data_IF_834808558662
#
_entry.id   IF_834808558662
#
_cell.length_a   1.000
_cell.length_b   1.000
_cell.length_c   1.000
_cell.angle_alpha   90.00
_cell.angle_beta   90.00
_cell.angle_gamma   90.00
#
_symmetry.space_group_name_H-M   'P 1'
#
loop_
_entity.id
_entity.type
_entity.pdbx_description
1 polymer ?
#
# COMPACT_ATOMS: atom_id res chain seq x y z
N UNK A 1 41.35 -32.40 31.47
CA UNK A 1 40.38 -31.53 30.62
C UNK A 1 40.08 -30.70 31.58
N UNK A 2 40.47 -29.36 30.77
CA UNK A 2 40.31 -27.76 31.75
C UNK A 2 38.55 -27.14 31.12
N UNK A 3 38.20 -27.39 32.43
CA UNK A 3 36.81 -26.52 32.31
C UNK A 3 37.19 -25.13 32.18
N UNK A 4 37.20 -24.65 30.39
CA UNK A 4 37.44 -23.22 30.45
C UNK A 4 35.84 -22.72 30.37
N UNK A 5 35.30 -21.41 31.72
CA UNK A 5 34.92 -21.01 32.48
C UNK A 5 34.67 -20.18 31.57
N UNK A 6 34.14 -19.60 30.24
CA UNK A 6 33.59 -18.86 29.04
C UNK A 6 32.43 -18.18 30.18
N UNK A 7 33.01 -16.57 30.21
CA UNK A 7 32.59 -15.72 30.87
C UNK A 7 30.95 -15.22 29.71
N UNK A 8 30.15 -15.17 30.51
CA UNK A 8 29.20 -14.81 29.90
C UNK A 8 29.25 -13.47 28.78
N UNK A 9 28.99 -12.95 27.48
CA UNK A 9 29.05 -11.70 26.76
C UNK A 9 28.05 -10.63 27.83
N UNK A 10 28.75 -9.66 27.85
CA UNK A 10 28.49 -8.00 28.46
C UNK A 10 27.70 -7.43 27.52
N UNK A 11 26.11 -7.40 27.35
CA UNK A 11 25.01 -6.65 26.85
C UNK A 11 25.43 -5.09 27.18
N UNK A 12 25.55 -4.27 26.29
CA UNK A 12 25.37 -2.88 26.56
C UNK A 12 24.15 -2.56 27.10
N UNK A 13 24.02 -1.17 27.64
CA UNK A 13 22.89 -0.72 28.18
C UNK A 13 21.72 -0.38 27.39
N UNK A 14 21.92 -0.28 25.88
CA UNK A 14 20.92 0.11 25.13
C UNK A 14 20.00 -1.51 24.85
N UNK A 15 20.78 -2.50 24.88
CA UNK A 15 20.23 -3.61 24.47
C UNK A 15 18.90 -3.96 26.06
N UNK A 16 19.05 -3.17 26.89
CA UNK A 16 17.95 -2.93 27.94
C UNK A 16 16.63 -2.15 27.96
N UNK A 17 16.78 -0.88 26.86
CA UNK A 17 15.96 -0.04 25.95
C UNK A 17 14.67 -0.65 25.17
N UNK A 18 13.64 -0.65 25.59
CA UNK A 18 12.51 -1.29 24.74
C UNK A 18 12.26 -0.79 23.52
N UNK A 19 12.42 1.12 23.23
CA UNK A 19 12.17 1.22 21.56
C UNK A 19 13.35 0.40 20.91
N UNK A 20 14.44 -0.05 21.25
CA UNK A 20 15.44 -0.22 20.63
C UNK A 20 15.14 -1.68 19.20
N UNK A 21 13.89 -2.37 19.99
CA UNK A 21 13.63 -3.08 19.34
C UNK A 21 12.46 -3.15 18.35
N UNK A 22 12.10 -1.53 18.24
CA UNK A 22 10.97 -1.73 17.29
C UNK A 22 11.69 -0.06 16.57
N UNK A 23 11.34 -0.68 15.28
CA UNK A 23 11.98 0.29 14.11
C UNK A 23 11.40 1.66 14.44
N UNK A 24 12.28 2.67 15.00
CA UNK A 24 11.79 4.02 15.20
C UNK A 24 11.45 4.65 13.54
N UNK A 25 10.22 5.50 13.77
CA UNK A 25 9.67 6.79 13.00
C UNK A 25 10.12 7.60 12.06
N UNK A 26 11.34 8.36 12.84
CA UNK A 26 12.17 9.26 12.43
C UNK A 26 13.50 8.44 11.60
N UNK A 27 13.72 9.37 10.47
CA UNK A 27 14.97 8.30 10.00
C UNK A 27 16.02 8.76 10.48
N UNK A 28 16.95 9.46 10.82
CA UNK A 28 17.59 10.31 11.34
C UNK A 28 18.00 8.98 12.93
N UNK A 29 16.80 9.04 13.38
CA UNK A 29 16.92 8.13 14.85
C UNK A 29 16.75 6.84 14.07
N UNK A 30 16.01 5.76 13.17
CA UNK A 30 16.30 4.96 12.83
C UNK A 30 18.06 4.60 12.04
N UNK A 31 18.96 5.76 11.71
CA UNK A 31 20.41 5.16 11.28
C UNK A 31 20.59 4.95 12.66
N UNK A 32 20.56 5.64 13.36
CA UNK A 32 21.49 5.47 14.80
C UNK A 32 20.90 4.35 15.67
N UNK A 33 19.80 3.93 15.51
CA UNK A 33 19.34 2.21 16.07
C UNK A 33 19.88 1.26 15.16
N UNK A 34 19.74 1.44 13.51
CA UNK A 34 20.89 0.42 12.89
C UNK A 34 22.30 0.39 13.13
N UNK A 35 22.59 1.64 12.74
CA UNK A 35 24.21 1.29 13.37
C UNK A 35 24.30 0.82 14.56
N UNK A 36 23.54 1.16 16.09
CA UNK A 36 23.73 0.04 17.32
C UNK A 36 23.61 -0.75 17.25
N UNK A 37 22.38 -1.73 16.68
CA UNK A 37 22.12 -3.10 16.04
C UNK A 37 23.68 -3.67 15.55
N UNK A 38 24.41 -2.80 14.26
CA UNK A 38 25.86 -4.16 13.92
C UNK A 38 26.42 -3.75 14.82
N UNK A 39 26.94 -2.62 15.70
CA UNK A 39 27.92 -2.86 16.63
C UNK A 39 27.53 -4.09 18.07
N UNK A 40 26.02 -3.74 17.96
CA UNK A 40 25.82 -5.11 19.03
C UNK A 40 25.79 -6.15 18.40
N UNK A 41 25.90 -6.80 17.14
CA UNK A 41 25.66 -7.92 16.57
C UNK A 41 27.38 -8.41 16.65
N UNK A 42 28.00 -7.42 15.91
CA UNK A 42 29.40 -7.77 15.72
C UNK A 42 30.50 -7.96 17.07
N UNK A 43 29.63 -6.95 18.38
CA UNK A 43 30.46 -7.67 19.68
C UNK A 43 30.29 -8.85 20.16
N UNK A 44 29.01 -8.85 19.83
CA UNK A 44 28.49 -10.87 20.43
C UNK A 44 28.73 -11.65 19.48
N UNK A 45 28.84 -11.84 18.25
CA UNK A 45 29.61 -12.34 17.33
C UNK A 45 31.21 -12.70 17.92
N UNK A 46 31.96 -11.91 18.12
CA UNK A 46 33.62 -12.15 18.40
C UNK A 46 33.27 -12.22 19.76
N UNK A 47 32.66 -12.00 20.81
CA UNK A 47 32.36 -12.50 22.00
C UNK A 47 32.39 -14.29 22.24
N UNK A 48 31.10 -14.07 21.27
CA UNK A 48 30.92 -16.04 21.42
C UNK A 48 31.84 -16.75 20.31
N UNK A 49 32.22 -15.98 19.49
CA UNK A 49 33.51 -16.98 18.75
C UNK A 49 32.51 -17.75 17.52
N UNK A 50 31.29 -16.61 16.84
CA UNK A 50 30.34 -17.00 15.93
C UNK A 50 31.24 -16.53 14.96
N UNK A 51 31.15 -17.13 13.77
CA UNK A 51 31.63 -16.77 12.63
C UNK A 51 30.16 -16.36 11.36
N UNK A 52 29.50 -17.01 11.78
CA UNK A 52 28.49 -16.75 10.93
C UNK A 52 27.07 -16.35 11.98
N UNK A 53 26.10 -15.63 11.22
CA UNK A 53 24.81 -16.05 12.27
C UNK A 53 23.12 -16.35 11.12
N UNK A 54 22.83 -17.63 11.78
CA UNK A 54 21.87 -18.44 10.84
C UNK A 54 20.51 -17.58 11.90
N UNK A 55 20.06 -16.69 11.08
CA UNK A 55 18.88 -15.98 11.47
C UNK A 55 17.55 -17.38 12.08
N UNK A 56 17.63 -18.29 11.37
CA UNK A 56 16.58 -19.30 11.72
C UNK A 56 16.54 -20.01 12.83
N UNK A 57 17.98 -19.95 13.33
CA UNK A 57 18.16 -20.49 14.48
C UNK A 57 18.34 -19.95 15.74
N UNK A 58 19.08 -17.94 15.20
CA UNK A 58 19.76 -17.52 16.57
C UNK A 58 18.52 -16.33 17.06
N UNK A 59 17.40 -16.25 16.08
CA UNK A 59 16.21 -15.36 16.45
C UNK A 59 16.09 -15.41 17.61
N UNK A 60 15.78 -16.86 17.94
CA UNK A 60 15.98 -16.62 19.48
C UNK A 60 17.00 -16.89 20.66
N UNK A 61 18.03 -16.28 20.06
CA UNK A 61 19.19 -16.52 21.08
C UNK A 61 18.95 -14.96 21.96
N UNK A 62 19.70 -14.60 23.26
CA UNK A 62 19.77 -13.50 23.63
C UNK A 62 20.50 -12.15 23.36
N UNK A 63 21.16 -12.88 22.09
CA UNK A 63 20.96 -11.52 20.95
C UNK A 63 19.85 -10.46 20.42
N UNK A 64 19.00 -11.80 19.74
CA UNK A 64 17.85 -11.06 19.45
C UNK A 64 16.34 -11.10 20.46
N UNK A 65 16.58 -11.56 21.11
CA UNK A 65 15.50 -12.02 21.95
C UNK A 65 16.07 -11.44 23.64
N UNK A 66 15.62 -10.38 23.98
CA UNK A 66 15.87 -9.82 25.28
C UNK A 66 14.51 -10.42 26.52
N UNK A 67 14.50 -11.24 27.37
CA UNK A 67 13.98 -12.02 28.12
C UNK A 67 13.61 -10.86 29.61
N UNK A 68 14.37 -10.32 29.88
CA UNK A 68 14.60 -9.30 30.95
C UNK A 68 13.49 -8.20 30.61
N UNK A 69 13.47 -7.67 30.13
CA UNK A 69 12.39 -6.53 29.27
C UNK A 69 11.44 -7.27 28.48
N UNK A 70 11.33 -8.55 28.34
CA UNK A 70 10.17 -9.19 27.11
C UNK A 70 10.11 -8.57 26.00
N UNK A 71 11.36 -7.80 25.64
CA UNK A 71 11.57 -7.80 24.06
C UNK A 71 12.07 -8.25 22.94
N UNK A 72 11.62 -8.53 22.07
CA UNK A 72 12.37 -9.36 20.80
C UNK A 72 12.00 -8.44 19.21
N UNK A 73 13.79 -8.79 19.09
CA UNK A 73 13.69 -7.67 17.10
C UNK A 73 13.03 -8.84 16.91
N UNK A 74 12.24 -7.97 16.08
CA UNK A 74 10.66 -8.62 15.42
C UNK A 74 11.07 -9.25 14.16
N UNK A 75 11.65 -10.36 14.30
CA UNK A 75 11.89 -10.93 12.79
C UNK A 75 10.56 -11.04 12.26
N UNK A 76 9.61 -9.50 11.97
CA UNK A 76 8.34 -9.94 11.23
C UNK A 76 9.17 -9.16 9.72
N UNK A 77 9.69 -10.09 9.17
CA UNK A 77 10.26 -10.35 7.64
C UNK A 77 8.91 -10.48 7.12
N UNK A 78 7.83 -10.60 7.55
CA UNK A 78 6.50 -10.22 6.98
C UNK A 78 6.40 -9.22 6.88
N UNK A 79 6.24 -8.32 7.82
CA UNK A 79 6.40 -6.34 7.72
C UNK A 79 7.56 -5.99 7.12
N UNK A 80 8.61 -6.77 6.63
CA UNK A 80 9.50 -5.91 6.04
C UNK A 80 9.69 -6.09 4.70
N UNK A 81 9.37 -7.78 4.38
CA UNK A 81 8.66 -8.34 3.10
C UNK A 81 7.67 -7.17 2.44
N UNK A 82 6.69 -6.98 3.11
CA UNK A 82 5.17 -6.26 3.20
C UNK A 82 5.32 -4.83 2.80
N UNK A 83 6.62 -4.31 3.27
CA UNK A 83 6.56 -2.93 3.33
C UNK A 83 7.24 -2.47 2.28
N UNK A 84 8.36 -3.80 2.18
CA UNK A 84 9.33 -3.44 0.54
C UNK A 84 8.83 -3.83 -0.74
N UNK A 85 7.33 -5.02 -0.67
CA UNK A 85 6.77 -5.13 -2.01
C UNK A 85 5.71 -3.63 -2.30
N UNK A 86 5.33 -3.27 -1.18
CA UNK A 86 4.08 -1.57 -1.17
C UNK A 86 5.01 -0.89 -1.53
N UNK A 87 6.37 -0.25 -1.14
CA UNK A 87 7.37 0.48 -1.46
C UNK A 87 7.37 0.81 -2.76
N UNK A 88 7.49 -0.43 -3.60
CA UNK A 88 8.18 -0.21 -5.01
C UNK A 88 6.48 -0.60 -5.89
N UNK A 89 5.69 -0.64 -5.68
CA UNK A 89 4.28 -1.17 -6.46
C UNK A 89 4.68 -2.14 -6.61
N UNK A 90 4.78 -3.47 -5.93
CA UNK A 90 5.36 -4.84 -6.11
C UNK A 90 4.28 -5.38 -6.10
N UNK A 91 3.03 -4.92 -5.59
CA UNK A 91 1.81 -5.80 -5.07
C UNK A 91 1.45 -6.71 -6.13
N UNK A 92 1.22 -6.83 -7.45
CA UNK A 92 0.71 -6.80 -8.20
C UNK A 92 1.37 -7.85 -9.47
N UNK A 93 2.69 -8.31 -8.75
CA UNK A 93 3.97 -9.08 -9.69
C UNK A 93 3.46 -10.06 -8.85
N UNK A 94 4.05 -11.22 -9.67
CA UNK A 94 3.80 -12.60 -9.40
C UNK A 94 5.13 -12.61 -9.22
N UNK A 95 6.17 -12.78 -8.21
CA UNK A 95 7.48 -12.89 -7.44
C UNK A 95 7.78 -14.57 -7.40
N UNK A 96 8.96 -14.90 -7.89
CA UNK A 96 9.36 -16.52 -6.84
C UNK A 96 10.43 -15.70 -5.84
N UNK A 97 11.11 -16.51 -4.62
CA UNK A 97 11.54 -16.34 -3.92
C UNK A 97 12.63 -16.09 -3.88
N UNK A 98 13.44 -16.70 -5.30
CA UNK A 98 14.64 -16.68 -6.28
C UNK A 98 15.01 -14.96 -6.53
N UNK A 99 13.56 -14.38 -6.92
CA UNK A 99 13.68 -12.49 -7.42
C UNK A 99 13.92 -11.99 -6.19
N UNK A 100 13.37 -12.56 -5.34
CA UNK A 100 12.97 -11.40 -3.78
C UNK A 100 14.58 -11.85 -3.39
N UNK A 101 15.72 -12.91 -3.43
CA UNK A 101 16.79 -12.53 -2.87
C UNK A 101 17.79 -12.71 -3.25
N UNK A 102 18.04 -12.93 -4.93
CA UNK A 102 18.80 -13.24 -5.32
C UNK A 102 19.10 -11.58 -6.40
N UNK A 103 18.79 -10.63 -5.99
CA UNK A 103 19.37 -9.23 -6.29
C UNK A 103 19.30 -9.23 -7.91
N UNK A 104 18.03 -9.18 -8.42
CA UNK A 104 17.43 -9.00 -9.61
C UNK A 104 17.33 -7.43 -10.08
N UNK A 105 16.76 -6.88 -11.42
CA UNK A 105 16.60 -5.50 -11.75
C UNK A 105 15.87 -5.10 -10.85
N UNK A 106 14.73 -5.91 -10.09
CA UNK A 106 13.61 -5.62 -9.22
C UNK A 106 14.03 -5.42 -7.69
N UNK A 107 15.20 -6.24 -6.93
CA UNK A 107 15.57 -6.10 -5.72
C UNK A 107 17.27 -5.90 -6.10
N UNK A 108 17.51 -5.09 -6.65
CA UNK A 108 19.38 -4.79 -6.35
C UNK A 108 19.37 -3.76 -5.33
N UNK A 109 18.70 -3.23 -4.59
CA UNK A 109 19.15 -2.99 -3.45
C UNK A 109 18.12 -2.77 -2.40
N UNK A 110 17.53 -4.14 -2.17
CA UNK A 110 16.60 -4.42 -1.37
C UNK A 110 17.38 -5.07 0.38
N UNK A 111 16.81 -4.93 0.93
CA UNK A 111 17.09 -5.37 2.31
C UNK A 111 16.81 -6.86 2.52
N UNK A 112 16.15 -7.58 1.34
CA UNK A 112 15.87 -8.48 1.10
C UNK A 112 16.81 -9.63 0.27
N UNK A 113 17.66 -9.05 -0.42
CA UNK A 113 18.48 -9.69 -0.80
C UNK A 113 19.94 -10.60 -0.10
N UNK A 114 20.30 -11.56 0.17
CA UNK A 114 20.96 -12.28 0.72
C UNK A 114 20.18 -13.13 1.22
N UNK A 115 18.55 -12.94 2.11
CA UNK A 115 17.64 -13.45 2.72
C UNK A 115 17.69 -15.40 2.43
N UNK A 116 17.90 -16.14 3.34
CA UNK A 116 17.62 -17.23 3.27
C UNK A 116 16.14 -17.72 2.36
N UNK A 117 15.86 -18.66 1.50
CA UNK A 117 14.60 -18.93 1.34
C UNK A 117 13.61 -19.22 2.40
N UNK A 118 14.31 -20.28 3.11
CA UNK A 118 13.48 -20.66 4.13
C UNK A 118 12.31 -19.83 4.95
N UNK A 119 13.35 -18.64 5.50
CA UNK A 119 13.04 -17.34 6.30
C UNK A 119 11.98 -16.49 4.94
N UNK A 120 11.78 -16.31 4.00
CA UNK A 120 11.23 -15.62 3.37
C UNK A 120 9.67 -16.54 3.42
N UNK A 121 10.15 -18.45 3.19
CA UNK A 121 8.47 -19.07 3.44
C UNK A 121 8.21 -18.61 4.44
N UNK A 122 8.72 -18.74 5.71
CA UNK A 122 8.01 -18.33 7.00
C UNK A 122 7.54 -16.93 6.99
N UNK A 123 8.21 -15.92 6.59
CA UNK A 123 7.14 -14.41 5.82
C UNK A 123 6.09 -14.77 5.61
N UNK A 124 6.38 -15.55 4.46
CA UNK A 124 4.70 -15.57 3.24
C UNK A 124 3.67 -16.34 4.47
N UNK A 125 4.22 -17.34 4.51
CA UNK A 125 2.76 -17.88 5.84
C UNK A 125 1.98 -16.99 6.78
N UNK A 126 3.15 -16.06 7.47
CA UNK A 126 2.08 -15.38 8.43
C UNK A 126 1.59 -14.38 7.47
N UNK A 127 2.19 -13.97 5.98
CA UNK A 127 1.24 -12.82 5.39
C UNK A 127 -0.06 -13.68 4.42
N UNK A 128 0.51 -14.40 4.43
CA UNK A 128 -1.23 -16.03 3.94
C UNK A 128 -1.89 -15.67 5.14
N UNK A 129 -1.83 -15.94 6.24
CA UNK A 129 -2.35 -16.15 7.60
C UNK A 129 -3.13 -14.80 7.79
N UNK A 130 -2.32 -13.62 7.02
CA UNK A 130 -2.86 -12.02 7.71
C UNK A 130 -3.71 -11.98 6.41
N UNK A 131 -3.84 -12.28 5.28
CA UNK A 131 -4.55 -11.77 4.24
C UNK A 131 -4.10 -10.76 3.63
N UNK A 132 -2.59 -10.99 3.49
CA UNK A 132 -1.52 -10.11 2.71
C UNK A 132 -1.04 -10.98 1.84
N UNK A 133 -0.50 -11.72 1.49
CA UNK A 133 -0.03 -12.45 0.39
C UNK A 133 -0.56 -14.20 0.50
N UNK A 134 -0.63 -14.81 -1.07
CA UNK A 134 -1.03 -16.34 -1.50
C UNK A 134 -0.27 -17.10 -2.26
N UNK A 135 0.74 -18.29 -1.40
CA UNK A 135 1.76 -19.08 -2.14
C UNK A 135 1.00 -20.02 -2.68
N UNK A 136 1.48 -19.98 -4.19
CA UNK A 136 1.09 -21.28 -5.22
C UNK A 136 2.27 -21.71 -5.25
N UNK A 137 2.31 -23.54 -4.89
CA UNK A 137 3.41 -24.35 -5.16
C UNK A 137 3.63 -24.33 -6.49
N UNK A 138 4.84 -24.39 -7.58
CA UNK A 138 5.19 -25.45 -8.66
C UNK A 138 4.76 -26.88 -8.82
N UNK A 139 4.31 -27.23 -9.71
CA UNK A 139 4.22 -28.89 -9.94
C UNK A 139 5.72 -29.60 -9.30
N UNK A 140 6.50 -29.29 -9.75
CA UNK A 140 7.57 -30.12 -9.37
C UNK A 140 8.69 -30.05 -8.23
N UNK A 141 9.14 -30.58 -7.02
CA UNK A 141 8.99 -30.95 -5.65
C UNK A 141 10.52 -30.45 -5.40
N UNK A 142 11.16 -28.83 -6.61
CA UNK A 142 11.97 -28.34 -5.83
C UNK A 142 11.66 -26.81 -5.95
N UNK A 143 10.88 -26.30 -4.42
CA UNK A 143 10.94 -25.31 -3.74
C UNK A 143 10.82 -23.89 -5.01
N UNK A 144 9.12 -23.42 -5.29
CA UNK A 144 8.62 -22.51 -6.04
C UNK A 144 7.56 -21.69 -4.90
N UNK A 145 7.49 -21.27 -4.07
CA UNK A 145 6.52 -21.03 -3.20
C UNK A 145 5.90 -19.37 -3.90
N UNK A 146 4.88 -19.06 -4.39
CA UNK A 146 4.76 -17.54 -4.57
C UNK A 146 4.17 -16.52 -3.46
N UNK A 147 3.63 -15.64 -4.03
CA UNK A 147 2.61 -14.95 -3.12
C UNK A 147 1.69 -13.94 -3.97
N UNK A 148 0.18 -14.11 -3.16
CA UNK A 148 -0.78 -12.75 -3.93
C UNK A 148 -1.68 -12.97 -2.10
N UNK A 149 -2.29 -11.69 -1.60
CA UNK A 149 -3.48 -11.83 -0.97
C UNK A 149 -4.48 -10.65 -1.37
N UNK A 150 -5.58 -10.73 -2.15
CA UNK A 150 -7.09 -9.88 -2.26
C UNK A 150 -6.03 -9.44 -3.52
N UNK A 151 -6.88 -10.07 -4.63
CA UNK A 151 -6.62 -9.24 -5.69
C UNK A 151 -6.96 -7.76 -5.69
N UNK A 152 -6.04 -6.57 -5.34
CA UNK A 152 -6.76 -5.72 -6.00
C UNK A 152 -6.98 -5.49 -7.53
N UNK A 153 -8.12 -5.22 -8.06
CA UNK A 153 -8.62 -5.24 -9.15
C UNK A 153 -9.26 -4.20 -9.57
N UNK A 154 -9.28 -3.77 -10.63
CA UNK A 154 -10.27 -2.60 -11.25
C UNK A 154 -11.28 -2.98 -10.66
N UNK A 155 -12.22 -2.01 -10.45
CA UNK A 155 -13.23 -2.10 -9.59
C UNK A 155 -14.49 -1.59 -10.60
N UNK A 156 -14.26 -1.96 -12.08
CA UNK A 156 -15.24 -1.25 -12.78
C UNK A 156 -16.38 -2.16 -12.93
N UNK A 157 -16.47 -3.08 -13.00
CA UNK A 157 -17.20 -3.96 -13.13
C UNK A 157 -18.07 -4.29 -11.97
N UNK A 158 -18.39 -3.55 -10.95
CA UNK A 158 -18.89 -3.64 -9.51
C UNK A 158 -19.45 -2.08 -9.60
N UNK A 159 -19.56 -1.63 -10.62
CA UNK A 159 -20.07 -0.01 -10.41
C UNK A 159 -22.11 -0.44 -11.03
N UNK A 160 -22.48 0.09 -10.05
CA UNK A 160 -23.58 0.16 -10.41
C UNK A 160 -24.59 1.27 -11.01
N UNK A 161 -23.75 2.30 -10.69
CA UNK A 161 -24.55 3.96 -11.10
C UNK A 161 -22.94 4.63 -11.59
N UNK A 162 -23.04 5.51 -12.21
CA UNK A 162 -22.62 6.94 -12.52
C UNK A 162 -23.16 8.25 -12.73
N UNK A 163 -22.41 8.90 -11.77
CA UNK A 163 -23.00 10.41 -12.13
C UNK A 163 -21.79 11.51 -12.89
N UNK A 164 -22.07 12.70 -13.43
CA UNK A 164 -21.02 13.72 -14.04
C UNK A 164 -21.74 14.79 -13.81
N UNK A 165 -20.90 15.91 -14.13
CA UNK A 165 -21.50 17.16 -14.48
C UNK A 165 -21.86 16.74 -15.61
N UNK A 166 -22.73 17.86 -15.98
CA UNK A 166 -22.98 18.69 -17.11
C UNK A 166 -21.89 18.23 -18.46
N UNK A 167 -22.08 17.48 -19.93
CA UNK A 167 -21.20 16.89 -20.49
C UNK A 167 -21.06 18.24 -21.54
N UNK A 168 -19.80 18.34 -22.05
CA UNK A 168 -19.36 19.75 -23.15
C UNK A 168 -20.82 19.45 -24.43
N UNK A 169 -21.54 20.77 -24.74
CA UNK A 169 -22.34 20.82 -25.44
C UNK A 169 -23.62 19.91 -25.27
N UNK A 170 -23.97 19.43 -23.93
CA UNK A 170 -24.58 18.55 -24.19
C UNK A 170 -24.81 17.13 -24.56
N UNK A 171 -23.50 17.30 -25.43
CA UNK A 171 -23.23 15.33 -26.52
C UNK A 171 -22.19 14.51 -25.74
N UNK A 172 -23.67 13.77 -24.98
CA UNK A 172 -23.00 12.67 -24.42
C UNK A 172 -22.86 11.36 -25.07
N UNK A 173 -23.02 11.83 -26.10
CA UNK A 173 -22.81 10.76 -27.06
C UNK A 173 -20.90 10.23 -27.20
N UNK A 174 -20.57 12.01 -27.68
CA UNK A 174 -19.03 11.58 -27.79
C UNK A 174 -18.14 12.34 -26.54
N UNK A 175 -18.90 13.05 -25.27
CA UNK A 175 -18.54 13.50 -24.10
C UNK A 175 -18.93 12.51 -23.01
N UNK A 176 -19.62 11.61 -23.46
CA UNK A 176 -20.58 10.96 -21.95
C UNK A 176 -20.00 10.24 -20.87
N UNK A 177 -19.87 10.29 -19.79
CA UNK A 177 -20.09 8.83 -18.90
C UNK A 177 -19.24 7.77 -18.74
N UNK A 178 -19.98 7.21 -19.67
CA UNK A 178 -19.26 5.90 -20.38
C UNK A 178 -17.97 5.74 -20.48
N UNK A 179 -17.32 6.56 -21.10
CA UNK A 179 -15.96 6.89 -21.99
C UNK A 179 -14.99 7.17 -20.65
N UNK A 180 -15.29 7.29 -19.52
CA UNK A 180 -14.48 7.11 -18.32
C UNK A 180 -14.17 5.62 -17.81
N UNK A 181 -14.86 4.54 -18.38
CA UNK A 181 -14.07 3.50 -17.78
C UNK A 181 -14.37 2.24 -19.35
N UNK A 182 -14.58 2.85 -20.75
CA UNK A 182 -14.97 1.86 -21.90
C UNK A 182 -13.25 0.91 -22.67
N UNK A 183 -12.14 1.72 -21.60
CA UNK A 183 -10.96 1.14 -22.27
C UNK A 183 -10.36 1.88 -23.73
N UNK A 184 -10.98 2.56 -24.15
CA UNK A 184 -10.46 3.48 -25.44
C UNK A 184 -10.10 5.10 -25.10
N UNK A 185 -9.06 4.62 -25.47
CA UNK A 185 -7.84 5.96 -25.43
C UNK A 185 -8.48 6.66 -26.47
N UNK A 186 -9.44 6.81 -27.29
CA UNK A 186 -9.36 7.67 -28.43
C UNK A 186 -11.10 8.60 -28.02
N UNK A 187 -11.53 7.97 -26.65
CA UNK A 187 -12.86 8.70 -26.29
C UNK A 187 -12.84 9.33 -24.74
N UNK A 188 -13.33 9.94 -24.41
CA UNK A 188 -13.60 10.84 -22.93
C UNK A 188 -14.47 11.14 -22.62
N UNK A 189 -14.95 11.55 -21.35
CA UNK A 189 -15.52 12.50 -20.56
C UNK A 189 -15.16 14.30 -20.79
N UNK A 190 -15.60 14.88 -21.01
CA UNK A 190 -15.61 15.79 -21.29
C UNK A 190 -16.87 16.92 -20.72
N UNK A 191 -16.32 17.60 -19.30
CA UNK A 191 -17.14 18.23 -18.84
C UNK A 191 -17.55 19.72 -19.66
N UNK A 192 -18.40 20.23 -19.30
CA UNK A 192 -19.39 21.84 -19.98
C UNK A 192 -18.59 22.52 -19.26
N UNK A 193 -18.12 24.02 -19.60
CA UNK A 193 -17.47 25.24 -18.39
C UNK A 193 -18.50 24.67 -17.46
N UNK A 194 -17.50 25.13 -16.54
CA UNK A 194 -17.95 25.85 -14.84
C UNK A 194 -17.06 24.77 -13.81
N UNK A 195 -17.05 25.48 -13.15
CA UNK A 195 -16.41 25.05 -11.74
C UNK A 195 -17.35 24.79 -10.14
N UNK A 196 -17.35 23.95 -9.22
CA UNK A 196 -17.03 22.73 -9.15
C UNK A 196 -17.18 21.78 -10.29
N UNK A 197 -16.69 20.29 -10.71
CA UNK A 197 -16.61 19.75 -11.58
C UNK A 197 -16.88 18.22 -11.05
N UNK A 198 -17.65 17.31 -11.41
CA UNK A 198 -17.43 16.51 -10.41
C UNK A 198 -18.16 14.64 -10.91
N UNK A 199 -17.43 13.86 -10.58
CA UNK A 199 -17.87 12.60 -10.84
C UNK A 199 -18.20 11.75 -9.58
N UNK A 200 -18.86 10.79 -9.91
CA UNK A 200 -19.67 10.25 -8.43
C UNK A 200 -20.04 8.83 -9.18
N UNK A 201 -19.44 7.76 -8.15
CA UNK A 201 -19.19 6.32 -8.52
C UNK A 201 -19.99 5.75 -7.68
N UNK A 202 -21.41 5.01 -7.63
CA UNK A 202 -21.77 3.77 -6.82
C UNK A 202 -21.63 2.33 -6.97
N UNK A 203 -21.52 1.65 -6.30
CA UNK A 203 -20.92 0.35 -6.19
C UNK A 203 -22.34 -0.61 -6.05
N UNK A 204 -22.43 -1.72 -6.54
CA UNK A 204 -24.21 -2.65 -6.07
C UNK A 204 -23.27 -2.96 -4.01
N UNK A 205 -21.90 -3.52 -4.06
CA UNK A 205 -21.50 -3.40 -2.93
C UNK A 205 -20.68 -2.80 -2.23
N UNK A 206 -20.53 -2.18 -0.91
CA UNK A 206 -19.57 -1.46 0.08
C UNK A 206 -18.15 -2.05 -0.99
N UNK A 207 -16.96 -1.09 -1.01
CA UNK A 207 -15.54 -1.27 -1.66
C UNK A 207 -15.03 -0.27 -1.12
N UNK A 208 -13.67 -1.12 -0.55
CA UNK A 208 -12.28 -0.66 0.01
C UNK A 208 -11.51 0.05 -0.72
N UNK A 209 -11.37 1.43 -1.73
CA UNK A 209 -11.06 2.10 -2.70
C UNK A 209 -9.32 2.31 -2.06
N UNK A 210 -8.01 1.94 -2.59
CA UNK A 210 -6.38 1.70 -2.23
C UNK A 210 -6.19 2.38 -3.63
N UNK A 211 -6.43 2.38 -4.82
CA UNK A 211 -5.71 3.91 -5.96
C UNK A 211 -6.72 4.21 -6.43
N UNK A 212 -6.71 5.44 -6.90
CA UNK A 212 -7.06 6.17 -8.00
C UNK A 212 -6.31 6.30 -9.02
N UNK A 213 -6.40 5.61 -10.09
CA UNK A 213 -5.59 6.11 -11.95
C UNK A 213 -6.29 6.84 -12.44
N UNK A 214 -5.99 7.99 -12.81
CA UNK A 214 -6.67 9.04 -13.75
C UNK A 214 -6.03 9.41 -14.91
N UNK A 215 -6.14 9.71 -15.80
CA UNK A 215 -5.76 10.15 -17.40
C UNK A 215 -5.92 11.43 -17.96
N UNK A 216 -5.41 12.05 -17.84
CA UNK A 216 -6.39 13.39 -18.51
C UNK A 216 -6.35 14.01 -19.54
N UNK A 217 -6.67 15.08 -20.12
CA UNK A 217 -5.98 16.17 -21.38
C UNK A 217 -5.66 16.92 -20.90
N UNK A 218 -3.76 16.95 -21.12
CA UNK A 218 -2.81 18.26 -20.89
C UNK A 218 -3.96 19.36 -21.44
N UNK A 219 -3.89 20.48 -20.37
CA UNK A 219 -4.46 21.89 -20.23
C UNK A 219 -6.08 21.76 -19.57
N UNK A 220 -6.55 20.67 -19.59
CA UNK A 220 -8.12 20.51 -19.17
C UNK A 220 -8.00 19.68 -17.78
N UNK A 221 -7.05 19.72 -16.75
CA UNK A 221 -7.00 18.66 -15.72
C UNK A 221 -7.19 19.37 -14.11
N UNK A 222 -7.78 18.73 -13.23
CA UNK A 222 -8.22 19.43 -11.78
C UNK A 222 -6.91 19.70 -11.41
N UNK A 223 -6.64 20.86 -10.81
CA UNK A 223 -5.95 21.21 -9.98
C UNK A 223 -5.47 20.65 -8.69
N UNK A 224 -6.88 20.08 -8.06
CA UNK A 224 -6.70 19.39 -7.10
C UNK A 224 -7.92 17.95 -7.35
N UNK A 225 -8.24 16.85 -6.69
CA UNK A 225 -9.49 16.18 -6.62
C UNK A 225 -9.64 15.70 -4.94
N UNK A 226 -10.26 16.44 -4.47
CA UNK A 226 -11.49 16.46 -3.34
C UNK A 226 -11.96 14.89 -3.16
N UNK A 227 -11.98 13.83 -2.90
CA UNK A 227 -12.36 12.44 -2.53
C UNK A 227 -13.20 12.29 -1.47
N UNK A 228 -14.41 12.11 -1.41
CA UNK A 228 -15.55 12.06 -0.47
C UNK A 228 -15.96 10.75 -1.12
N UNK A 229 -15.89 9.34 0.43
CA UNK A 229 -16.75 8.66 0.80
C UNK A 229 -18.46 8.43 1.56
N UNK A 230 -19.51 7.88 0.79
CA UNK A 230 -20.66 7.84 1.42
C UNK A 230 -20.88 7.42 2.92
N UNK A 231 -21.58 7.89 3.99
CA UNK A 231 -21.48 7.81 5.39
C UNK A 231 -22.29 6.61 5.39
N UNK A 232 -21.97 5.33 5.87
CA UNK A 232 -23.19 4.63 5.95
C UNK A 232 -24.66 4.75 6.99
N UNK A 233 -25.24 4.34 6.27
CA UNK A 233 -27.20 4.47 7.30
C UNK A 233 -26.72 4.30 8.25
N UNK A 234 -26.67 5.17 9.62
CA UNK A 234 -27.13 4.55 10.81
C UNK A 234 -28.28 3.78 10.67
N UNK A 235 -28.61 2.14 11.16
CA UNK A 235 -29.98 1.92 11.08
C UNK A 235 -30.58 2.99 12.81
N UNK A 236 -30.18 3.42 13.29
CA UNK A 236 -30.84 4.40 14.61
C UNK A 236 -30.91 5.90 13.94
N UNK A 237 -31.17 6.44 12.71
CA UNK A 237 -31.52 8.04 12.21
C UNK A 237 -30.86 8.94 12.91
N UNK A 238 -29.41 8.54 13.55
CA UNK A 238 -28.67 9.63 13.77
C UNK A 238 -27.78 10.05 13.35
N UNK A 239 -27.61 11.18 12.07
CA UNK A 239 -27.46 11.33 11.45
C UNK A 239 -25.95 11.92 12.42
N UNK A 240 -24.36 11.16 12.24
CA UNK A 240 -23.53 12.52 12.26
C UNK A 240 -23.29 13.79 11.95
N UNK A 241 -23.47 15.14 11.99
CA UNK A 241 -23.42 16.39 11.60
C UNK A 241 -22.38 16.51 10.62
N UNK A 242 -22.71 16.66 9.25
CA UNK A 242 -22.02 17.22 8.33
C UNK A 242 -21.88 18.87 8.27
N UNK A 243 -20.50 18.90 7.50
CA UNK A 243 -20.72 20.43 6.83
C UNK A 243 -22.00 21.11 5.79
N UNK A 244 -22.42 22.21 5.55
CA UNK A 244 -23.88 22.60 5.21
C UNK A 244 -23.94 21.92 3.26
N UNK A 245 -23.25 21.32 2.75
CA UNK A 245 -23.15 20.52 1.56
C UNK A 245 -22.99 19.33 1.04
N UNK A 246 -22.92 18.64 2.35
CA UNK A 246 -22.64 16.86 2.02
C UNK A 246 -23.48 16.36 3.30
N UNK A 247 -24.33 16.23 2.95
CA UNK A 247 -25.51 15.24 4.17
C UNK A 247 -24.97 13.77 4.42
N UNK A 248 -24.25 13.44 2.86
CA UNK A 248 -24.85 11.25 2.68
C UNK A 248 -23.02 11.20 2.33
N UNK A 249 -22.09 12.03 2.46
CA UNK A 249 -20.40 12.23 2.53
C UNK A 249 -19.55 12.66 3.21
N UNK A 250 -18.56 11.73 3.48
CA UNK A 250 -17.35 12.00 4.47
C UNK A 250 -15.87 12.41 3.36
N UNK A 251 -15.07 13.45 3.40
CA UNK A 251 -13.90 13.79 3.23
C UNK A 251 -12.93 12.26 3.47
N UNK A 252 -12.67 11.90 2.22
CA UNK A 252 -11.33 10.63 2.52
C UNK A 252 -10.12 11.17 2.11
N UNK A 253 -9.72 12.22 1.21
CA UNK A 253 -8.59 12.66 1.27
C UNK A 253 -8.52 13.68 -0.30
N UNK A 254 -7.30 14.70 -0.39
CA UNK A 254 -7.49 15.30 -1.68
C UNK A 254 -6.02 14.53 -2.34
N UNK A 255 -6.23 14.93 -4.04
CA UNK A 255 -5.16 14.46 -4.88
C UNK A 255 -4.56 15.29 -5.77
N UNK A 256 -3.69 15.55 -6.38
CA UNK A 256 -2.99 16.83 -7.06
C UNK A 256 -2.63 15.89 -8.31
N UNK A 257 -3.47 16.14 -9.40
CA UNK A 257 -2.74 15.90 -10.65
C UNK A 257 -1.73 16.52 -11.32
N UNK A 258 -0.79 16.19 -12.08
CA UNK A 258 0.18 16.93 -13.12
C UNK A 258 -0.67 16.78 -14.15
N UNK A 259 -0.41 18.50 -14.70
CA UNK A 259 -0.97 18.94 -16.03
C UNK A 259 -0.15 18.14 -16.97
N UNK A 260 -0.55 17.07 -17.50
CA UNK A 260 0.03 16.39 -18.60
C UNK A 260 -1.40 15.31 -18.99
N UNK A 261 -1.03 14.30 -20.21
CA UNK A 261 -1.86 13.05 -20.69
C UNK A 261 -1.36 12.22 -20.19
N UNK A 262 -0.42 11.68 -19.08
CA UNK A 262 -0.20 10.33 -18.82
C UNK A 262 -1.25 9.76 -17.84
N UNK A 263 -0.98 8.34 -17.64
CA UNK A 263 -2.09 7.77 -16.54
C UNK A 263 -1.28 8.08 -15.66
N UNK A 264 -2.30 8.74 -14.65
CA UNK A 264 -1.03 9.10 -13.10
C UNK A 264 -2.24 8.33 -11.74
N UNK A 265 -1.43 7.95 -11.39
CA UNK A 265 -1.80 6.65 -10.38
C UNK A 265 -1.42 7.49 -8.68
N UNK A 266 -2.98 7.40 -8.02
CA UNK A 266 -2.78 7.79 -6.68
C UNK A 266 -3.37 7.10 -5.42
N UNK A 267 -2.20 6.82 -4.47
CA UNK A 267 -2.99 6.19 -3.62
C UNK A 267 -4.10 6.92 -2.44
N UNK A 268 -4.72 5.95 -2.23
CA UNK A 268 -6.39 6.54 -1.28
C UNK A 268 -6.21 5.81 0.32
N UNK A 269 -6.28 7.05 1.41
CA UNK A 269 -5.86 6.64 2.67
C UNK A 269 -7.29 6.12 2.92
N UNK A 270 -8.52 5.80 1.93
CA UNK A 270 -9.53 5.38 2.32
C UNK A 270 -9.29 3.50 4.07
N UNK A 271 -9.73 4.11 5.08
CA UNK A 271 -9.81 2.84 5.98
C UNK A 271 -10.69 2.38 5.80
N UNK A 272 -12.01 2.57 5.08
CA UNK A 272 -13.78 2.11 5.58
C UNK A 272 -13.93 1.67 4.28
N UNK A 273 -14.41 0.77 4.04
CA UNK A 273 -15.28 0.46 3.04
C UNK A 273 -16.39 1.35 2.48
N UNK A 274 -17.06 1.63 1.23
CA UNK A 274 -17.80 3.04 1.12
C UNK A 274 -19.16 1.94 -0.05
N UNK A 275 -20.47 2.65 -0.41
CA UNK A 275 -20.59 2.22 -1.60
C UNK A 275 -20.88 3.40 -2.71
N UNK A 276 -20.60 4.72 -1.96
CA UNK A 276 -20.01 5.75 -2.87
C UNK A 276 -19.03 6.41 -2.99
N UNK A 277 -18.34 6.96 -4.20
CA UNK A 277 -17.28 7.41 -4.29
C UNK A 277 -17.66 9.28 -5.01
N UNK A 278 -17.21 10.05 -4.60
CA UNK A 278 -17.32 11.09 -4.89
C UNK A 278 -16.18 11.80 -5.35
N UNK A 279 -15.75 12.19 -6.26
CA UNK A 279 -14.67 13.05 -6.88
C UNK A 279 -15.00 14.55 -7.21
N UNK A 280 -14.72 15.26 -6.60
CA UNK A 280 -14.43 16.92 -6.75
C UNK A 280 -13.60 17.52 -7.41
N UNK A 281 -13.33 18.27 -8.24
CA UNK A 281 -12.56 18.94 -8.81
C UNK A 281 -12.43 20.47 -8.74
N UNK A 282 -11.93 21.12 -8.08
CA UNK A 282 -12.82 22.23 -7.49
C UNK A 282 -12.20 23.19 -8.63
N UNK A 283 -11.39 23.01 -9.01
CA UNK A 283 -10.79 23.85 -10.09
C UNK A 283 -10.27 23.27 -10.80
N UNK A 284 -10.03 23.70 -12.34
CA UNK A 284 -9.28 23.44 -13.85
C UNK A 284 -7.98 23.60 -13.81
N UNK A 285 -6.72 23.30 -14.91
CA UNK A 285 -5.82 24.29 -15.30
C UNK A 285 -6.46 24.56 -16.69
N UNK A 286 -8.14 24.57 -17.49
CA UNK A 286 -8.60 24.97 -17.85
C UNK A 286 -9.48 26.96 -17.87
N UNK A 287 -9.03 27.37 -18.58
CA UNK A 287 -9.38 28.79 -17.92
C UNK A 287 -10.78 29.01 -17.80
N UNK A 288 -11.74 27.71 -18.61
CA UNK A 288 -13.69 27.84 -18.31
C UNK A 288 -13.41 26.68 -17.31
N UNK A 289 -12.79 25.96 -16.66
CA UNK A 289 -13.39 25.25 -15.19
C UNK A 289 -13.65 23.64 -16.39
N UNK A 290 -13.22 22.89 -17.41
CA UNK A 290 -13.64 22.07 -17.88
C UNK A 290 -12.81 20.93 -17.79
N UNK A 291 -12.69 19.79 -17.29
CA UNK A 291 -12.05 18.51 -16.84
C UNK A 291 -11.96 17.69 -18.43
N UNK A 292 -11.36 16.90 -18.95
CA UNK A 292 -11.15 16.10 -19.58
C UNK A 292 -10.40 14.57 -19.25
N UNK A 293 -11.13 13.87 -19.24
CA UNK A 293 -10.72 12.36 -18.61
C UNK A 293 -10.75 11.72 -19.40
N UNK A 294 -9.92 10.73 -20.21
CA UNK A 294 -9.84 9.73 -20.99
C UNK A 294 -9.56 8.40 -20.30
N UNK A 295 -9.40 7.72 -19.01
CA UNK A 295 -9.31 7.20 -17.98
C UNK A 295 -9.33 7.45 -17.11
N UNK A 296 -10.45 6.40 -16.13
CA UNK A 296 -10.35 6.57 -14.67
C UNK A 296 -10.81 5.09 -14.08
N UNK A 297 -9.89 4.75 -13.37
CA UNK A 297 -9.88 3.90 -12.25
C UNK A 297 -9.94 3.35 -11.38
N UNK A 298 -10.84 2.56 -10.64
CA UNK A 298 -11.01 2.33 -8.97
C UNK A 298 -10.06 1.30 -8.40
N UNK A 299 -8.64 1.24 -8.18
CA UNK A 299 -8.07 -0.23 -7.82
C UNK A 299 -8.49 -0.51 -6.26
N UNK A 300 -9.28 -1.27 -5.89
CA UNK A 300 -9.26 -1.86 -4.63
C UNK A 300 -9.73 -3.37 -4.51
N UNK A 301 -10.75 -3.45 -3.26
CA UNK A 301 -11.42 -4.70 -2.99
C UNK A 301 -12.89 -4.42 -2.75
N UNK A 302 -13.98 -4.75 -3.30
CA UNK A 302 -15.39 -5.51 -2.12
C UNK A 302 -15.26 -5.75 -0.82
N UNK A 303 -15.83 -5.47 0.10
CA UNK A 303 -15.90 -5.72 1.56
C UNK A 303 -16.75 -6.66 1.60
N UNK A 304 -16.50 -7.76 2.34
CA UNK A 304 -16.94 -9.26 2.66
C UNK A 304 -18.23 -8.83 3.98
N UNK A 305 -19.73 -9.36 3.37
CA UNK A 305 -20.77 -8.96 4.30
C UNK A 305 -19.91 -9.45 5.22
#
# INVERSE_FOLDING_TARGET
MENYNKTPFEFPKIHDFPPFYTKQPVEATWLNQKKMWIELILDYCKGNRKFTININNDLDSELFNNKKINRRLSANWATLLYTWVLDRGLTDTVMTIYELTNGTELAYDSELVGIDPVIVQKALKILKTQGKATIFTGSDADNMDFLTNFEMSSLIEQIENIKVSSVLNRNTREYGKKHLFDGNENTCWNSEQGSPQFVVVEFEKAVKLERLQVMFQGGFVGKSINVYGSIPETTDGSKVQPDVNTKDFEEIGKLFPLDNNTLQTFSLPAKLGYKKFKFVFPSSTDFYGRITIYKLDMIGHTCSQ
#
